data_IF_753458429550
#
_entry.id   IF_753458429550
#
_cell.length_a   1.000
_cell.length_b   1.000
_cell.length_c   1.000
_cell.angle_alpha   90.00
_cell.angle_beta   90.00
_cell.angle_gamma   90.00
#
_symmetry.space_group_name_H-M   'P 1'
#
loop_
_entity.id
_entity.type
_entity.pdbx_description
1 polymer ?
#
# COMPACT_ATOMS: atom_id res chain seq x y z
N UNK A 1 4.03 -34.44 1.06
CA UNK A 1 4.75 -34.91 2.23
C UNK A 1 4.53 -34.39 3.75
N UNK A 2 4.79 -33.21 3.75
CA UNK A 2 5.15 -32.12 4.83
C UNK A 2 3.59 -32.19 5.32
N UNK A 3 2.47 -31.82 5.16
CA UNK A 3 1.40 -31.99 6.13
C UNK A 3 0.44 -32.94 6.96
N UNK A 4 1.11 -34.10 5.45
CA UNK A 4 0.34 -35.51 6.16
C UNK A 4 -1.38 -35.37 5.96
N UNK A 5 -2.06 -34.61 5.03
CA UNK A 5 -3.34 -34.75 5.39
C UNK A 5 -3.63 -34.05 3.73
N UNK A 6 -5.26 -34.47 3.53
CA UNK A 6 -5.46 -33.22 2.43
C UNK A 6 -5.87 -31.86 2.84
N UNK A 7 -5.62 -31.21 1.89
CA UNK A 7 -5.98 -29.32 2.61
C UNK A 7 -7.47 -29.28 2.49
N UNK A 8 -7.86 -28.67 3.23
CA UNK A 8 -9.60 -27.99 3.23
C UNK A 8 -9.91 -27.34 2.16
N UNK A 9 -11.25 -27.50 1.67
CA UNK A 9 -12.00 -26.51 0.64
C UNK A 9 -11.20 -25.15 1.32
N UNK A 10 -11.59 -24.69 2.79
CA UNK A 10 -11.23 -23.40 2.70
C UNK A 10 -9.51 -22.87 2.82
N UNK A 11 -8.66 -23.66 3.18
CA UNK A 11 -7.51 -23.72 2.63
C UNK A 11 -7.14 -23.57 1.62
N UNK A 12 -7.73 -23.97 0.27
CA UNK A 12 -7.62 -24.01 -0.97
C UNK A 12 -8.05 -22.58 -1.54
N UNK A 13 -8.87 -22.53 -1.31
CA UNK A 13 -9.95 -20.90 -1.74
C UNK A 13 -9.45 -19.93 -1.11
N UNK A 14 -8.83 -19.71 -0.05
CA UNK A 14 -7.75 -18.69 0.52
C UNK A 14 -6.41 -18.95 -0.21
N UNK A 15 -5.40 -19.70 -0.24
CA UNK A 15 -4.73 -20.00 -1.09
C UNK A 15 -4.49 -19.47 -2.73
N UNK A 16 -6.40 -19.96 -3.28
CA UNK A 16 -6.42 -19.19 -4.52
C UNK A 16 -6.58 -17.81 -4.61
N UNK A 17 -7.36 -17.61 -3.66
CA UNK A 17 -7.08 -15.69 -3.84
C UNK A 17 -5.92 -15.12 -3.81
N UNK A 18 -5.50 -15.66 -2.41
CA UNK A 18 -3.85 -15.20 -1.99
C UNK A 18 -2.93 -14.97 -3.37
N UNK A 19 -2.95 -15.89 -4.08
CA UNK A 19 -2.25 -15.82 -5.08
C UNK A 19 -3.07 -15.54 -6.36
N UNK A 20 -4.11 -15.05 -6.59
CA UNK A 20 -4.76 -14.40 -7.18
C UNK A 20 -3.63 -13.43 -8.67
N UNK A 21 -3.81 -13.02 -9.38
CA UNK A 21 -3.19 -11.66 -10.22
C UNK A 21 -3.27 -10.44 -9.68
N UNK A 22 -4.74 -9.92 -8.92
CA UNK A 22 -4.92 -9.13 -8.22
C UNK A 22 -4.44 -8.93 -6.50
N UNK A 23 -4.15 -10.06 -5.97
CA UNK A 23 -3.31 -10.20 -4.84
C UNK A 23 -1.89 -9.84 -4.80
N UNK A 24 -1.36 -10.93 -5.61
CA UNK A 24 0.19 -10.91 -5.82
C UNK A 24 0.79 -9.60 -6.76
N UNK A 25 0.49 -9.13 -7.75
CA UNK A 25 0.64 -8.39 -8.84
C UNK A 25 1.52 -8.81 -9.66
N UNK A 26 1.43 -10.32 -9.87
CA UNK A 26 2.82 -10.93 -10.44
C UNK A 26 3.00 -10.45 -11.95
N UNK A 27 2.33 -9.63 -12.44
CA UNK A 27 2.78 -8.93 -13.69
C UNK A 27 3.28 -7.62 -13.46
N UNK A 28 3.39 -6.84 -12.18
CA UNK A 28 4.32 -6.13 -12.20
C UNK A 28 5.52 -6.32 -11.54
N UNK A 29 5.66 -7.75 -11.30
CA UNK A 29 6.90 -8.12 -11.24
C UNK A 29 7.40 -8.90 -11.91
N UNK A 30 6.79 -9.17 -13.06
CA UNK A 30 7.23 -10.13 -14.03
C UNK A 30 8.27 -10.26 -14.80
N UNK A 31 9.33 -10.89 -15.27
CA UNK A 31 10.43 -10.55 -15.84
C UNK A 31 9.65 -9.95 -17.23
N UNK A 32 10.07 -8.90 -17.79
CA UNK A 32 9.68 -8.21 -19.01
C UNK A 32 10.87 -8.31 -20.25
N UNK A 33 10.24 -8.89 -21.09
CA UNK A 33 10.89 -8.84 -22.52
C UNK A 33 10.61 -7.92 -23.73
N UNK A 34 11.36 -7.16 -24.02
CA UNK A 34 10.68 -6.34 -25.58
C UNK A 34 11.41 -6.24 -26.67
N UNK A 35 11.11 -6.31 -27.74
CA UNK A 35 11.80 -7.22 -28.57
C UNK A 35 12.58 -7.93 -28.78
N UNK A 36 12.57 -9.18 -27.90
CA UNK A 36 13.58 -10.60 -27.58
C UNK A 36 14.85 -10.04 -26.67
N UNK A 37 14.02 -8.71 -26.19
CA UNK A 37 15.75 -8.26 -25.41
C UNK A 37 15.16 -8.10 -23.27
N UNK A 38 15.37 -9.03 -22.91
CA UNK A 38 14.48 -9.36 -21.44
C UNK A 38 15.15 -7.96 -20.60
N UNK A 39 14.72 -6.77 -19.92
CA UNK A 39 14.90 -5.69 -19.35
C UNK A 39 15.19 -5.72 -17.73
N UNK A 40 16.21 -5.28 -17.40
CA UNK A 40 17.18 -5.63 -15.62
C UNK A 40 15.90 -5.57 -15.11
N UNK A 41 14.94 -4.24 -14.84
CA UNK A 41 13.75 -4.09 -14.07
C UNK A 41 12.35 -4.26 -14.82
N UNK A 42 11.75 -5.07 -13.31
CA UNK A 42 10.62 -5.28 -14.02
C UNK A 42 9.45 -3.97 -13.67
N UNK A 43 8.64 -3.69 -14.06
CA UNK A 43 7.38 -2.41 -13.84
C UNK A 43 7.68 -1.93 -12.17
N UNK A 44 7.22 -3.20 -11.43
CA UNK A 44 6.97 -1.92 -10.15
C UNK A 44 8.78 -1.56 -9.54
N UNK A 45 9.83 -2.00 -10.19
CA UNK A 45 10.92 -1.28 -9.89
C UNK A 45 11.14 -0.62 -10.31
N UNK A 46 10.59 0.13 -11.75
CA UNK A 46 10.45 1.79 -12.58
C UNK A 46 9.74 2.26 -11.28
N UNK A 47 8.56 1.69 -11.02
CA UNK A 47 8.01 2.52 -9.91
C UNK A 47 8.50 3.17 -8.56
N UNK A 48 9.28 2.23 -8.08
CA UNK A 48 9.95 2.29 -7.12
C UNK A 48 10.96 3.46 -7.15
N UNK A 49 11.57 3.49 -8.41
CA UNK A 49 12.77 3.95 -9.24
C UNK A 49 12.53 5.59 -8.66
N UNK A 50 11.66 6.07 -8.38
CA UNK A 50 11.11 7.48 -8.75
C UNK A 50 11.08 8.12 -7.41
N UNK A 51 10.48 7.01 -5.95
CA UNK A 51 11.31 7.46 -4.62
C UNK A 51 12.82 7.33 -4.57
N UNK A 52 13.27 6.30 -5.66
CA UNK A 52 14.57 6.61 -5.22
C UNK A 52 15.67 7.73 -5.68
N UNK A 53 14.97 8.43 -6.59
CA UNK A 53 15.93 9.32 -7.69
C UNK A 53 15.08 10.79 -6.33
N UNK A 54 14.07 10.85 -6.25
CA UNK A 54 13.67 12.07 -5.25
C UNK A 54 12.88 11.19 -4.22
N UNK A 55 13.86 11.27 -2.70
CA UNK A 55 12.97 10.45 -1.78
C UNK A 55 12.41 12.36 -0.63
N UNK A 56 12.63 12.95 -1.57
CA UNK A 56 12.15 14.56 -0.45
C UNK A 56 10.73 14.45 -0.48
N UNK A 57 10.08 14.67 1.09
CA UNK A 57 9.04 14.63 1.70
C UNK A 57 8.42 13.49 1.67
N UNK A 58 8.50 12.26 1.49
CA UNK A 58 8.14 10.84 1.78
C UNK A 58 8.14 10.59 2.87
N UNK A 59 7.03 10.42 3.84
CA UNK A 59 6.94 9.65 4.93
C UNK A 59 6.71 8.07 4.87
N UNK A 60 5.60 7.70 4.08
CA UNK A 60 5.17 6.02 3.95
C UNK A 60 5.34 5.83 2.40
N UNK A 61 5.91 4.98 1.85
CA UNK A 61 5.60 4.56 0.39
C UNK A 61 5.71 3.04 0.70
N UNK A 62 5.16 2.12 -0.10
CA UNK A 62 5.21 0.54 -0.38
C UNK A 62 5.50 0.13 0.43
N UNK A 63 4.98 -0.11 1.74
CA UNK A 63 5.04 -0.77 3.29
C UNK A 63 3.08 -0.31 3.52
N UNK A 64 2.98 -0.01 3.05
CA UNK A 64 1.27 0.43 3.41
C UNK A 64 0.42 0.48 2.67
N UNK A 65 -0.85 0.07 2.13
CA UNK A 65 -2.19 0.26 1.48
C UNK A 65 -2.42 1.70 0.82
N UNK A 66 -1.40 2.92 1.62
CA UNK A 66 -1.24 4.17 1.12
C UNK A 66 -0.09 4.85 1.05
N UNK A 67 0.08 5.52 0.92
CA UNK A 67 1.38 6.52 0.46
C UNK A 67 0.76 7.71 1.35
N UNK A 68 1.99 8.47 2.30
CA UNK A 68 2.07 9.57 3.29
C UNK A 68 3.40 10.79 2.39
N UNK A 69 3.28 11.80 2.77
CA UNK A 69 4.06 12.87 2.60
C UNK A 69 3.87 13.21 3.28
N UNK A 70 5.32 14.11 3.55
CA UNK A 70 5.44 15.11 4.85
C UNK A 70 4.85 16.52 4.92
N UNK A 71 3.34 16.46 5.74
CA UNK A 71 2.41 17.73 5.74
C UNK A 71 3.54 19.17 6.87
N UNK A 72 2.45 19.60 7.63
CA UNK A 72 2.61 20.85 8.52
C UNK A 72 2.16 20.97 9.97
N UNK A 73 2.99 21.66 10.40
CA UNK A 73 1.97 22.04 11.34
C UNK A 73 0.35 23.36 11.46
N UNK A 74 -0.54 22.56 11.36
CA UNK A 74 -1.64 22.88 11.79
C UNK A 74 -3.08 22.83 12.79
N UNK A 75 -3.54 24.45 12.75
CA UNK A 75 -4.60 24.23 14.25
C UNK A 75 -5.59 23.11 13.71
N UNK A 76 -5.36 21.69 14.18
CA UNK A 76 -6.66 21.08 14.03
C UNK A 76 -7.80 21.29 15.41
N UNK A 77 -8.98 21.24 15.56
CA UNK A 77 -10.11 21.54 16.03
C UNK A 77 -10.00 19.39 16.90
N UNK A 78 -9.75 19.38 17.84
CA UNK A 78 -9.90 18.04 18.46
C UNK A 78 -10.88 17.42 20.26
N UNK A 79 -11.57 17.00 20.95
CA UNK A 79 -12.18 16.34 21.98
C UNK A 79 -10.98 16.48 22.84
N UNK A 80 -11.29 17.77 23.98
CA UNK A 80 -10.47 17.84 24.74
C UNK A 80 -10.03 16.18 25.86
N UNK A 81 -11.03 15.64 25.93
CA UNK A 81 -11.38 14.04 26.41
C UNK A 81 -11.55 12.72 25.58
N UNK A 82 -10.67 12.47 24.46
CA UNK A 82 -11.21 11.41 23.73
C UNK A 82 -12.26 10.67 24.19
N UNK A 83 -12.86 9.59 23.15
CA UNK A 83 -13.70 9.04 24.10
C UNK A 83 -15.00 9.04 25.31
N UNK A 84 -15.20 10.25 25.94
CA UNK A 84 -15.85 10.84 26.37
C UNK A 84 -16.21 12.19 25.86
N UNK A 85 -17.78 12.54 26.39
CA UNK A 85 -18.30 13.61 25.99
C UNK A 85 -17.62 14.68 26.57
N UNK A 86 -16.93 16.34 26.05
CA UNK A 86 -16.18 16.86 26.25
C UNK A 86 -16.08 17.99 25.24
N UNK A 87 -15.79 19.20 25.21
CA UNK A 87 -15.94 20.53 24.71
C UNK A 87 -14.61 20.08 23.39
N UNK A 88 -14.46 21.22 22.42
CA UNK A 88 -13.92 21.00 21.40
C UNK A 88 -12.56 21.68 21.58
N UNK A 89 -11.23 21.89 21.44
CA UNK A 89 -10.37 23.20 21.57
C UNK A 89 -9.50 22.49 20.29
N UNK A 90 -8.63 24.05 19.67
CA UNK A 90 -7.79 23.93 18.95
C UNK A 90 -6.32 23.92 19.21
N UNK A 91 -5.89 22.99 18.67
CA UNK A 91 -3.98 22.46 19.16
C UNK A 91 -4.10 22.77 17.99
N UNK A 92 -2.13 23.30 18.12
CA UNK A 92 -0.98 23.09 16.76
C UNK A 92 -0.56 21.74 16.41
N UNK A 93 -0.86 21.18 15.37
CA UNK A 93 -0.86 19.61 15.11
C UNK A 93 0.21 19.36 14.22
N UNK A 94 1.32 18.57 14.02
CA UNK A 94 1.94 18.19 12.88
C UNK A 94 0.87 17.08 11.91
N UNK A 95 0.35 17.19 10.98
CA UNK A 95 -0.13 16.60 10.21
C UNK A 95 0.04 16.38 8.81
N UNK A 96 0.22 15.56 8.92
CA UNK A 96 0.85 14.48 6.72
C UNK A 96 -0.63 14.73 6.25
N UNK A 97 0.00 14.39 4.66
CA UNK A 97 -1.16 14.30 3.95
C UNK A 97 -0.99 12.68 3.07
N UNK A 98 -1.69 12.06 3.47
CA UNK A 98 -2.11 10.83 2.73
C UNK A 98 -2.78 10.70 1.57
N UNK A 99 -2.36 10.02 0.41
CA UNK A 99 -3.06 9.88 -0.54
C UNK A 99 -3.36 8.26 -0.86
N UNK A 100 -4.46 7.96 -1.57
CA UNK A 100 -4.24 6.65 -2.36
C UNK A 100 -5.26 6.32 -3.08
N UNK A 101 -5.21 5.71 -4.09
CA UNK A 101 -6.16 5.57 -5.32
C UNK A 101 -6.41 3.78 -5.42
N UNK A 102 -7.65 3.74 -5.89
CA UNK A 102 -7.76 2.64 -5.90
C UNK A 102 -9.08 2.25 -7.48
N UNK A 103 -9.23 1.39 -7.50
CA UNK A 103 -10.22 0.94 -9.02
C UNK A 103 -11.06 -0.17 -9.09
N UNK A 104 -12.64 -0.06 -9.27
CA UNK A 104 -13.52 -0.79 -9.12
C UNK A 104 -13.54 -1.50 -10.60
N UNK A 105 -13.12 -1.38 -11.52
CA UNK A 105 -13.70 -2.14 -13.00
C UNK A 105 -14.62 -3.35 -12.79
N UNK A 106 -14.59 -4.26 -12.44
CA UNK A 106 -15.05 -5.64 -12.31
C UNK A 106 -15.11 -5.66 -10.50
N UNK A 107 -16.33 -5.95 -10.10
CA UNK A 107 -17.37 -6.28 -8.59
C UNK A 107 -16.85 -7.48 -8.23
#
# INVERSE_FOLDING_TARGET
>A
DDMKRNPTNVELFDMAQSNSEHSRHWFFKGKLVIDGVEMEKHLFDIVKNTLKQNPSNSVVAFSDNSSTIKGYTIPYLSPETPGFPSSLKVNMTEMDVLCTAETHNFP
#
